data_IF_861611880608
#
_entry.id   IF_861611880608
#
_cell.length_a   1.000
_cell.length_b   1.000
_cell.length_c   1.000
_cell.angle_alpha   90.00
_cell.angle_beta   90.00
_cell.angle_gamma   90.00
#
_symmetry.space_group_name_H-M   'P 1'
#
loop_
_entity.id
_entity.type
_entity.pdbx_description
1 polymer ?
#
# COMPACT_ATOMS: atom_id res chain seq x y z
N UNK A 1 8.49 1.53 -12.47
CA UNK A 1 9.25 0.33 -12.37
C UNK A 1 8.14 -0.19 -10.90
N UNK A 2 6.76 -0.86 -11.72
CA UNK A 2 5.81 -1.02 -10.41
C UNK A 2 6.32 -2.64 -10.02
N UNK A 3 6.39 -2.45 -9.01
CA UNK A 3 7.12 -4.15 -8.21
C UNK A 3 5.43 -4.73 -7.84
N UNK A 4 5.00 -4.17 -7.70
CA UNK A 4 3.39 -4.83 -8.01
C UNK A 4 2.65 -5.51 -8.98
N UNK A 5 3.44 -5.35 -10.32
CA UNK A 5 2.93 -6.40 -11.33
C UNK A 5 4.14 -7.55 -11.06
N UNK A 6 5.38 -7.47 -10.27
CA UNK A 6 6.16 -8.76 -10.07
C UNK A 6 5.57 -9.53 -9.12
N UNK A 7 4.92 -9.25 -7.93
CA UNK A 7 4.30 -10.01 -7.18
C UNK A 7 2.98 -10.60 -7.54
N UNK A 8 2.47 -10.34 -8.36
CA UNK A 8 0.85 -10.92 -9.25
C UNK A 8 1.83 -12.41 -9.68
N UNK A 9 2.62 -12.45 -10.34
CA UNK A 9 3.06 -13.78 -10.59
C UNK A 9 4.19 -14.51 -9.77
N UNK A 10 3.87 -14.57 -8.45
CA UNK A 10 4.51 -15.07 -7.64
C UNK A 10 3.61 -15.57 -6.39
N UNK A 11 2.31 -14.88 -6.67
CA UNK A 11 0.88 -15.24 -5.54
C UNK A 11 0.86 -15.00 -4.15
N UNK A 12 2.52 -14.50 -3.66
CA UNK A 12 3.31 -14.31 -2.74
C UNK A 12 2.43 -12.72 -1.78
N UNK A 13 1.10 -12.21 -2.23
CA UNK A 13 0.50 -11.16 -1.70
C UNK A 13 0.58 -10.78 -0.14
N UNK A 14 1.01 -12.00 0.50
CA UNK A 14 0.74 -11.91 1.96
C UNK A 14 1.87 -11.13 2.21
N UNK A 15 3.29 -11.09 2.33
CA UNK A 15 5.04 -10.70 1.91
C UNK A 15 4.85 -9.18 1.48
N UNK A 16 4.10 -9.08 0.60
CA UNK A 16 4.04 -7.94 -0.22
C UNK A 16 3.37 -7.08 0.63
N UNK A 17 2.12 -7.47 1.09
CA UNK A 17 1.07 -6.63 2.33
C UNK A 17 1.92 -6.28 3.34
N UNK A 18 2.61 -6.74 3.75
CA UNK A 18 3.92 -6.80 4.91
C UNK A 18 4.81 -5.94 4.80
N UNK A 19 5.48 -6.33 3.81
CA UNK A 19 6.66 -5.32 3.41
C UNK A 19 6.08 -4.09 3.04
N UNK A 20 5.33 -3.54 2.54
CA UNK A 20 4.49 -2.42 2.00
C UNK A 20 4.04 -1.48 3.14
N UNK A 21 2.93 -2.03 4.38
CA UNK A 21 3.01 -2.14 5.68
C UNK A 21 4.14 -1.32 6.40
N UNK A 22 4.74 -2.43 6.45
CA UNK A 22 5.75 -1.84 7.10
C UNK A 22 7.14 -0.37 6.62
N UNK A 23 7.56 -0.32 5.33
CA UNK A 23 7.76 0.43 4.34
C UNK A 23 7.06 1.61 4.61
N UNK A 24 5.61 1.77 5.10
CA UNK A 24 4.52 2.49 5.02
C UNK A 24 5.01 3.35 6.34
N UNK A 25 4.74 2.80 7.11
CA UNK A 25 4.92 2.95 8.76
C UNK A 25 6.56 4.03 9.16
N UNK A 26 7.56 3.16 8.31
CA UNK A 26 8.42 3.86 8.43
C UNK A 26 9.00 5.36 7.83
N UNK A 27 7.96 5.47 6.29
CA UNK A 27 7.53 6.26 5.72
C UNK A 27 6.80 7.51 6.38
N UNK A 28 6.04 7.09 7.43
CA UNK A 28 5.15 7.72 8.07
C UNK A 28 5.51 8.94 9.54
N UNK A 29 6.39 7.89 9.59
CA UNK A 29 7.38 8.29 10.96
C UNK A 29 8.42 8.85 10.39
N UNK A 30 8.95 9.12 9.60
CA UNK A 30 10.12 9.86 9.06
C UNK A 30 9.74 11.26 8.31
N UNK A 31 8.35 11.16 7.26
CA UNK A 31 8.46 11.91 6.42
C UNK A 31 7.37 12.64 6.41
N UNK A 32 6.56 11.88 7.55
CA UNK A 32 4.53 12.25 7.48
C UNK A 32 3.98 11.49 6.54
N UNK A 33 2.72 11.49 7.07
CA UNK A 33 1.59 11.08 6.18
C UNK A 33 1.08 11.89 4.96
N UNK A 34 1.58 13.23 4.58
CA UNK A 34 1.13 14.37 3.76
C UNK A 34 2.71 14.47 2.64
N UNK A 35 4.01 13.58 2.68
CA UNK A 35 5.04 13.46 2.15
C UNK A 35 4.59 12.40 0.80
N UNK A 36 4.47 12.93 -0.37
CA UNK A 36 4.40 12.44 -1.61
C UNK A 36 4.86 10.65 -1.42
N UNK A 37 6.02 11.02 -1.04
CA UNK A 37 7.62 9.27 -1.00
C UNK A 37 6.38 8.51 -0.10
N UNK A 38 5.36 9.02 1.35
CA UNK A 38 4.61 8.04 1.85
C UNK A 38 2.85 8.03 1.29
N UNK A 39 2.62 9.04 0.58
CA UNK A 39 1.56 8.85 -0.21
C UNK A 39 1.49 7.95 -1.46
N UNK A 40 3.15 7.79 -2.17
CA UNK A 40 2.76 6.85 -3.03
C UNK A 40 3.20 5.07 -2.74
N UNK A 41 4.20 5.11 -1.12
CA UNK A 41 4.08 3.88 -0.73
C UNK A 41 2.61 3.22 0.02
N UNK A 42 1.85 4.24 -0.19
CA UNK A 42 0.17 4.09 0.56
C UNK A 42 -0.36 3.50 -0.48
N UNK A 43 -0.18 4.41 -2.08
CA UNK A 43 -0.85 3.84 -3.58
C UNK A 43 -0.56 2.34 -3.68
N UNK A 44 0.88 2.02 -3.50
CA UNK A 44 1.17 0.67 -3.59
C UNK A 44 0.95 -0.16 -3.12
N UNK A 45 0.84 -0.05 -1.77
CA UNK A 45 -0.01 -0.56 -0.53
C UNK A 45 -1.70 -1.35 -1.08
N UNK A 46 -2.09 -0.29 -1.79
CA UNK A 46 -3.83 0.00 -2.04
C UNK A 46 -3.43 -1.11 -2.97
N UNK A 47 -2.85 -1.06 -4.51
CA UNK A 47 -2.88 -2.22 -5.14
C UNK A 47 -2.57 -3.69 -4.96
N UNK A 48 -1.50 -3.49 -4.11
CA UNK A 48 -1.62 -4.95 -3.61
C UNK A 48 -2.66 -5.55 -2.91
N UNK A 49 -3.36 -4.80 -2.13
CA UNK A 49 -4.04 -5.28 -1.47
C UNK A 49 -5.78 -6.00 -2.15
N UNK A 50 -5.69 -4.78 -3.35
CA UNK A 50 -6.51 -5.04 -4.63
C UNK A 50 -6.68 -6.17 -5.29
N UNK A 51 -5.20 -6.64 -5.75
CA UNK A 51 -4.48 -7.51 -6.20
C UNK A 51 -4.75 -8.94 -5.31
N UNK A 52 -4.27 -8.81 -3.97
CA UNK A 52 -5.14 -10.07 -3.18
C UNK A 52 -6.41 -10.18 -2.52
N UNK A 53 -7.45 -9.20 -3.11
CA UNK A 53 -8.64 -9.59 -3.21
C UNK A 53 -9.05 -9.05 -1.42
N UNK A 54 -8.06 -8.80 -0.39
CA UNK A 54 -8.01 -8.71 1.24
C UNK A 54 -8.50 -7.29 1.43
N UNK A 55 -9.84 -7.19 0.70
CA UNK A 55 -10.82 -6.02 0.98
C UNK A 55 -10.58 -5.42 2.48
N UNK A 56 -10.93 -5.89 3.61
CA UNK A 56 -10.39 -5.27 5.25
C UNK A 56 -9.62 -4.97 5.18
N UNK A 57 -8.06 -4.63 4.87
CA UNK A 57 -6.93 -4.24 4.75
C UNK A 57 -7.18 -3.01 4.21
N UNK A 58 -7.71 -3.27 2.89
CA UNK A 58 -7.96 -2.09 1.75
C UNK A 58 -8.81 -0.89 2.28
N UNK A 59 -10.19 -1.71 3.24
CA UNK A 59 -10.99 -0.31 3.84
C UNK A 59 -10.18 0.21 4.97
N UNK A 60 -9.36 -0.44 5.80
CA UNK A 60 -8.63 0.47 6.68
C UNK A 60 -7.52 1.31 6.20
N UNK A 61 -6.31 0.72 4.95
CA UNK A 61 -5.87 1.94 4.25
C UNK A 61 -6.86 3.03 4.12
N UNK A 62 -7.34 2.84 3.17
CA UNK A 62 -8.36 4.03 2.68
C UNK A 62 -9.03 4.96 3.90
N UNK A 63 -9.25 4.37 4.96
CA UNK A 63 -9.94 5.08 5.92
C UNK A 63 -8.84 6.45 6.93
N UNK A 64 -7.68 5.55 6.58
CA UNK A 64 -6.22 6.90 6.64
C UNK A 64 -6.17 7.52 6.06
N UNK A 65 -6.01 6.87 4.64
CA UNK A 65 -5.47 7.94 3.08
C UNK A 65 -6.83 7.71 2.35
N UNK A 66 -7.69 8.61 3.09
CA UNK A 66 -8.92 9.47 1.90
C UNK A 66 -8.48 9.51 0.34
N UNK A 67 -7.41 10.49 0.58
CA UNK A 67 -6.99 10.85 -0.50
C UNK A 67 -6.64 9.90 -2.02
N UNK A 68 -6.57 8.49 -1.51
CA UNK A 68 -6.68 7.77 -2.42
C UNK A 68 -7.75 6.50 -2.79
N UNK A 69 -9.28 7.31 -2.33
CA UNK A 69 -10.03 7.29 -3.25
C UNK A 69 -10.69 7.41 -4.27
N UNK A 70 -10.29 8.70 -4.61
CA UNK A 70 -10.35 9.52 -5.48
C UNK A 70 -9.59 9.37 -7.00
N UNK A 71 -8.24 8.76 -6.71
CA UNK A 71 -7.48 8.86 -8.33
C UNK A 71 -7.91 7.31 -8.70
#
# INVERSE_FOLDING_TARGET
>A
MNIAIIYDNLKDYGKAEELYERALEGKEAQLGKDNESTINCARNLKTCLEASGNNKRLAQLLAVYPKLKTN
#
